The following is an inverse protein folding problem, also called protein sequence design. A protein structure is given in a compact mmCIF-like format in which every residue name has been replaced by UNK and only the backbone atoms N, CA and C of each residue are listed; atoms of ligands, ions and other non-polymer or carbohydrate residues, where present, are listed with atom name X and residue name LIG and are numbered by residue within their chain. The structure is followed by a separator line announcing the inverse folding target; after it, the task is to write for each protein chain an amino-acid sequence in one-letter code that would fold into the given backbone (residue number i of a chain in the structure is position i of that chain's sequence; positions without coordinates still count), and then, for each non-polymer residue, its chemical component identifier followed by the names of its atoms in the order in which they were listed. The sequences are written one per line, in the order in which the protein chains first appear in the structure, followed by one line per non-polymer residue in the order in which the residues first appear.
data_IF_073211833866
#
_entry.id   IF_073211833866
#
_cell.length_a   1.000
_cell.length_b   1.000
_cell.length_c   1.000
_cell.angle_alpha   90.00
_cell.angle_beta   90.00
_cell.angle_gamma   90.00
#
_symmetry.space_group_name_H-M   'P 1'
#
loop_
_entity.id
_entity.type
_entity.pdbx_description
1 polymer ?
#
# COMPACT_ATOMS: atom_id res chain seq x y z
N UNK A 1 -3.25 -4.21 23.93
CA UNK A 1 -2.51 -4.56 23.22
C UNK A 1 -1.38 -3.49 23.41
N UNK A 2 -0.38 -3.42 23.95
CA UNK A 2 0.83 -2.54 24.69
C UNK A 2 1.25 -1.80 22.81
N UNK A 3 1.53 -0.98 22.45
CA UNK A 3 1.76 -0.74 21.35
C UNK A 3 3.71 -0.38 22.07
N UNK A 4 4.49 -1.25 21.36
CA UNK A 4 6.01 -1.61 21.28
C UNK A 4 6.17 -0.22 20.52
N UNK A 5 6.67 0.50 21.20
CA UNK A 5 6.74 1.93 20.44
C UNK A 5 8.47 1.68 19.90
N UNK A 6 9.19 2.02 18.94
CA UNK A 6 10.55 2.08 18.47
C UNK A 6 10.70 3.57 18.13
N UNK A 7 11.72 3.76 18.70
CA UNK A 7 12.29 5.45 18.22
C UNK A 7 13.06 5.45 16.93
N UNK A 8 12.74 6.31 16.14
CA UNK A 8 13.22 6.10 14.88
C UNK A 8 13.97 7.72 14.68
N UNK A 9 15.17 7.75 14.20
CA UNK A 9 15.76 9.18 14.18
C UNK A 9 15.38 9.39 12.41
N UNK A 10 14.93 10.41 12.69
CA UNK A 10 14.72 10.96 11.11
C UNK A 10 15.00 12.89 10.91
N UNK A 11 14.98 12.82 9.91
CA UNK A 11 15.29 14.72 9.72
C UNK A 11 13.73 15.29 9.31
N UNK A 12 13.25 16.07 9.98
CA UNK A 12 11.94 17.08 10.01
C UNK A 12 12.37 18.47 9.09
N UNK A 13 11.67 19.19 8.09
CA UNK A 13 11.58 20.57 7.46
C UNK A 13 11.65 21.42 9.04
N UNK A 14 11.87 22.26 9.00
CA UNK A 14 11.86 22.93 10.04
C UNK A 14 10.60 24.13 10.22
N UNK A 15 10.13 23.90 9.12
CA UNK A 15 9.04 24.71 9.07
C UNK A 15 7.62 23.87 9.44
N UNK A 16 7.86 22.78 9.20
CA UNK A 16 7.08 21.62 9.92
C UNK A 16 7.25 21.32 10.96
N UNK A 17 8.22 21.16 12.11
CA UNK A 17 8.45 21.24 12.86
C UNK A 17 8.43 22.16 14.15
N UNK A 18 8.37 23.82 13.41
CA UNK A 18 7.21 24.79 13.92
C UNK A 18 6.05 24.80 13.75
N UNK A 19 5.70 24.30 13.11
CA UNK A 19 4.21 23.92 12.88
C UNK A 19 3.26 22.48 13.83
N UNK A 20 3.65 21.89 13.36
CA UNK A 20 3.71 20.15 14.17
C UNK A 20 3.91 20.89 16.03
N UNK A 21 5.07 21.65 16.24
CA UNK A 21 5.24 22.26 17.86
C UNK A 21 4.17 23.35 17.90
N UNK A 22 3.65 23.72 17.07
CA UNK A 22 2.59 24.97 17.72
C UNK A 22 1.29 24.38 17.75
N UNK A 23 0.69 23.18 16.94
CA UNK A 23 -0.46 23.20 16.48
C UNK A 23 -0.76 21.61 17.37
N UNK A 24 0.03 20.80 17.72
CA UNK A 24 0.35 19.47 18.54
C UNK A 24 0.94 19.83 19.92
N UNK A 25 -0.06 19.70 20.97
CA UNK A 25 0.78 19.25 22.30
C UNK A 25 1.58 18.22 22.10
N UNK A 26 2.69 18.58 23.02
CA UNK A 26 3.36 17.77 23.26
C UNK A 26 3.29 16.36 23.57
N UNK A 27 2.36 15.95 24.44
CA UNK A 27 2.63 14.27 24.55
C UNK A 27 1.42 13.60 23.53
N UNK A 28 1.18 14.63 22.12
CA UNK A 28 0.23 14.16 21.69
C UNK A 28 1.04 13.59 19.89
N UNK A 29 2.28 14.56 19.57
CA UNK A 29 2.74 14.34 18.71
C UNK A 29 3.42 13.16 17.65
N UNK A 30 3.77 12.35 18.75
CA UNK A 30 3.89 10.83 18.37
C UNK A 30 2.70 10.24 17.41
N UNK A 31 1.46 10.39 18.64
CA UNK A 31 0.58 9.94 17.97
C UNK A 31 0.03 10.61 16.22
N UNK A 32 0.10 12.00 16.48
CA UNK A 32 0.07 12.46 15.18
C UNK A 32 0.79 12.03 14.00
N UNK A 33 2.09 12.24 14.13
CA UNK A 33 3.30 11.44 13.12
C UNK A 33 2.76 10.00 13.05
N UNK A 34 2.71 9.01 13.74
CA UNK A 34 2.37 7.43 13.58
C UNK A 34 1.27 7.89 12.85
N UNK A 35 0.34 8.51 12.96
CA UNK A 35 -1.16 8.18 12.09
C UNK A 35 -1.08 8.95 10.81
N UNK A 36 -0.27 10.15 10.51
CA UNK A 36 0.09 10.42 9.11
C UNK A 36 1.14 9.59 8.43
N UNK A 37 2.00 8.68 9.14
CA UNK A 37 2.88 8.13 8.56
C UNK A 37 2.13 6.66 7.83
N UNK A 38 0.90 6.72 9.11
CA UNK A 38 0.65 5.34 8.85
C UNK A 38 -0.61 5.50 7.33
N UNK A 39 -1.34 6.48 7.08
CA UNK A 39 -1.85 7.31 5.99
C UNK A 39 -0.54 7.06 5.01
N UNK A 40 0.37 7.56 4.59
CA UNK A 40 0.94 7.60 3.81
C UNK A 40 1.45 6.40 3.64
N UNK A 41 1.89 5.54 4.42
CA UNK A 41 2.43 4.18 4.00
C UNK A 41 1.25 3.23 3.08
N UNK A 42 -0.01 3.39 3.63
CA UNK A 42 -0.96 2.61 3.03
C UNK A 42 -0.92 3.33 1.44
N UNK A 43 -1.22 4.26 1.31
CA UNK A 43 -0.87 4.54 0.26
C UNK A 43 -0.05 4.30 -0.48
N UNK A 44 1.04 4.24 -0.45
CA UNK A 44 2.70 3.46 -1.24
C UNK A 44 2.28 1.98 -1.44
N UNK A 45 1.19 1.00 -0.45
CA UNK A 45 1.10 -0.22 -0.11
C UNK A 45 0.18 -0.30 -1.60
N UNK A 46 -0.96 0.81 -1.55
CA UNK A 46 -1.94 0.24 -3.17
C UNK A 46 -1.35 0.72 -4.04
N UNK A 47 -0.75 1.95 -3.96
CA UNK A 47 0.25 2.59 -5.14
C UNK A 47 0.94 1.03 -5.89
N UNK A 48 2.19 0.78 -4.72
CA UNK A 48 2.73 -0.63 -5.29
C UNK A 48 2.09 -2.34 -5.85
N UNK A 49 0.86 -2.37 -5.38
CA UNK A 49 -0.12 -3.32 -5.57
C UNK A 49 -0.87 -2.89 -6.99
N UNK A 50 -0.99 -1.66 -6.96
CA UNK A 50 -1.35 -1.65 -8.65
C UNK A 50 -0.56 -1.55 -9.57
N UNK A 51 1.16 -1.31 -9.19
CA UNK A 51 1.67 -1.16 -10.16
C UNK A 51 2.17 -2.95 -10.53
N UNK A 52 2.48 -3.61 -9.54
CA UNK A 52 2.18 -5.21 -9.73
C UNK A 52 0.90 -5.48 -10.48
N UNK A 53 0.07 -4.62 -10.58
CA UNK A 53 -1.57 -5.82 -11.20
C UNK A 53 -1.41 -4.92 -12.79
N UNK A 54 -0.89 -4.08 -12.79
CA UNK A 54 -0.54 -3.23 -14.16
C UNK A 54 0.35 -4.12 -14.86
N UNK A 55 1.80 -4.19 -14.34
CA UNK A 55 2.61 -5.13 -14.49
C UNK A 55 2.20 -6.66 -15.12
N UNK A 56 1.60 -7.46 -14.09
CA UNK A 56 0.87 -8.69 -14.30
C UNK A 56 0.00 -8.40 -15.92
N UNK A 57 -0.57 -7.71 -15.73
CA UNK A 57 -1.77 -7.63 -16.62
C UNK A 57 -0.92 -7.18 -18.41
N UNK A 58 0.44 -6.41 -18.48
CA UNK A 58 0.54 -6.32 -19.59
C UNK A 58 1.59 -7.42 -19.78
N UNK A 59 2.48 -8.03 -18.84
CA UNK A 59 2.98 -9.76 -19.41
C UNK A 59 1.96 -10.80 -19.54
N UNK A 60 0.80 -11.09 -19.17
CA UNK A 60 -0.51 -11.53 -19.27
C UNK A 60 -0.58 -11.78 -20.73
N UNK A 61 -1.06 -13.03 -21.33
CA UNK A 61 -1.92 -13.29 -22.41
C UNK A 61 -3.07 -12.54 -22.28
N UNK A 62 -3.18 -11.99 -23.63
CA UNK A 62 -5.21 -11.62 -23.32
C UNK A 62 -6.38 -12.88 -23.84
N UNK A 63 -6.28 -13.52 -22.87
CA UNK A 63 -6.61 -14.95 -23.54
C UNK A 63 -8.22 -14.72 -23.23
N UNK A 64 -9.11 -14.72 -24.16
CA UNK A 64 -11.03 -14.26 -24.33
C UNK A 64 -11.52 -15.47 -23.47
N UNK A 65 -12.83 -15.12 -23.05
CA UNK A 65 -13.70 -16.34 -21.99
C UNK A 65 -13.73 -17.03 -23.63
N UNK A 66 -13.83 -16.69 -24.58
CA UNK A 66 -14.31 -18.39 -25.43
C UNK A 66 -13.05 -19.16 -25.56
N UNK A 67 -11.84 -18.73 -25.68
CA UNK A 67 -10.79 -19.45 -25.49
C UNK A 67 -10.71 -20.04 -24.38
N UNK A 68 -10.85 -19.44 -23.04
CA UNK A 68 -10.94 -20.23 -21.77
C UNK A 68 -11.34 -21.42 -21.94
N UNK A 69 -13.47 -21.24 -22.65
CA UNK A 69 -14.52 -21.76 -22.04
C UNK A 69 -14.26 -23.57 -23.78
N UNK A 70 -13.57 -23.16 -24.36
CA UNK A 70 -12.78 -24.19 -25.36
C UNK A 70 -12.08 -24.70 -24.89
N UNK A 71 -10.55 -24.97 -24.14
CA UNK A 71 -10.03 -25.16 -23.44
C UNK A 71 -10.73 -26.14 -22.04
N UNK A 72 -11.33 -25.78 -21.80
CA UNK A 72 -12.29 -26.21 -20.70
C UNK A 72 -13.03 -27.35 -21.14
N UNK A 73 -14.12 -26.95 -22.17
CA UNK A 73 -14.27 -28.23 -22.72
C UNK A 73 -13.68 -29.31 -23.49
N UNK A 74 -12.77 -29.37 -24.01
CA UNK A 74 -11.80 -30.29 -24.62
C UNK A 74 -11.03 -30.89 -23.16
N UNK A 75 -11.04 -30.20 -21.96
CA UNK A 75 -10.74 -31.14 -20.85
C UNK A 75 -11.60 -31.90 -20.55
N UNK A 76 -12.84 -31.53 -20.07
CA UNK A 76 -14.13 -32.08 -19.82
C UNK A 76 -14.19 -33.76 -20.55
N UNK A 77 -13.63 -33.35 -21.92
CA UNK A 77 -14.31 -34.55 -22.71
C UNK A 77 -12.83 -36.08 -23.32
N UNK A 78 -11.93 -35.51 -22.33
CA UNK A 78 -10.79 -36.06 -22.03
C UNK A 78 -10.90 -37.14 -20.83
N UNK A 79 -11.37 -36.81 -19.95
CA UNK A 79 -11.99 -37.05 -18.36
C UNK A 79 -13.73 -38.11 -18.72
#
# INVERSE_FOLDING_TARGET
MALKARRVNFVIDEKLSKELDSLVPHGQRSKVVNEALRKELLKLKREKATERLIKIRSESPKVSIEEITKELRKDRQKH
#
